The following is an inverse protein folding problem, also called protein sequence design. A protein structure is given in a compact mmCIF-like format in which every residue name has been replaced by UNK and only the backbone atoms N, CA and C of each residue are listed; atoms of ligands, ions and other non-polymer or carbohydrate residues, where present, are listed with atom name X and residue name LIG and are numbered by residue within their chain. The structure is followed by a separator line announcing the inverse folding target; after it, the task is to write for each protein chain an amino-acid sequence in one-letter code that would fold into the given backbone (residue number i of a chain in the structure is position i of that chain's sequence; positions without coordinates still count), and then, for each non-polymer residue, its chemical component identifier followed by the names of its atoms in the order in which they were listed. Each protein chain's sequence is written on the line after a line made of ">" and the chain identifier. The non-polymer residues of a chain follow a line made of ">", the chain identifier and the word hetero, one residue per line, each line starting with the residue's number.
data_IF_261862891406
#
_entry.id   IF_261862891406
#
_cell.length_a   1.000
_cell.length_b   1.000
_cell.length_c   1.000
_cell.angle_alpha   90.00
_cell.angle_beta   90.00
_cell.angle_gamma   90.00
#
_symmetry.space_group_name_H-M   'P 1'
#
loop_
_entity.id
_entity.type
_entity.pdbx_description
1 polymer ?
#
# COMPACT_ATOMS: atom_id res chain seq x y z
N UNK A 1 1.10 9.51 -13.49
CA UNK A 1 0.22 8.18 -12.99
C UNK A 1 1.03 7.21 -11.98
N UNK A 2 2.02 7.14 -11.80
CA UNK A 2 2.66 6.56 -10.79
C UNK A 2 3.28 7.30 -9.44
N UNK A 3 3.50 8.41 -9.21
CA UNK A 3 3.40 8.98 -8.48
C UNK A 3 1.74 8.97 -7.52
N UNK A 4 0.79 8.87 -8.01
CA UNK A 4 -0.77 9.08 -7.73
C UNK A 4 -0.90 7.83 -6.93
N UNK A 5 0.04 7.02 -8.07
CA UNK A 5 -0.50 5.30 -7.12
C UNK A 5 0.24 5.24 -6.36
N UNK A 6 1.83 5.69 -6.13
CA UNK A 6 2.23 5.41 -4.56
C UNK A 6 1.47 6.54 -3.84
N UNK A 7 1.22 7.47 -3.92
CA UNK A 7 -0.16 8.07 -2.56
C UNK A 7 -1.06 7.37 -2.62
N UNK A 8 -1.68 6.83 -3.53
CA UNK A 8 -2.70 5.93 -2.65
C UNK A 8 -2.29 4.64 -1.96
N UNK A 9 -0.65 4.36 -2.23
CA UNK A 9 -0.85 2.93 -1.80
C UNK A 9 -0.34 3.36 0.00
N UNK A 10 0.49 4.45 -0.01
CA UNK A 10 0.71 5.23 1.30
C UNK A 10 -0.17 5.80 2.02
N UNK A 11 -0.99 6.55 1.33
CA UNK A 11 -1.91 7.51 2.59
C UNK A 11 -3.60 7.24 1.89
N UNK A 12 -3.66 6.67 0.79
CA UNK A 12 -4.77 6.56 0.52
C UNK A 12 -5.52 5.66 1.00
N UNK A 13 -6.82 6.29 1.72
CA UNK A 13 -8.08 5.02 2.41
C UNK A 13 -8.68 4.17 1.44
N UNK A 14 -7.69 3.22 1.57
CA UNK A 14 -7.58 1.53 0.52
C UNK A 14 -8.60 0.83 1.68
N UNK A 15 -9.50 0.20 0.62
CA UNK A 15 -10.15 -1.35 1.23
C UNK A 15 -9.71 -2.32 0.92
N UNK A 16 -8.86 -2.59 0.09
CA UNK A 16 -8.33 -4.02 -0.79
C UNK A 16 -7.35 -3.53 -1.68
N UNK A 17 -6.10 -3.94 -1.92
CA UNK A 17 -5.07 -4.14 -2.65
C UNK A 17 -4.95 -4.91 -4.01
N UNK A 18 -6.33 -5.99 -3.95
CA UNK A 18 -5.65 -6.60 -5.15
C UNK A 18 -7.43 -7.37 -5.66
N UNK A 19 -8.36 -7.66 -4.70
CA UNK A 19 -9.76 -7.81 -4.48
C UNK A 19 -10.60 -6.63 -5.09
N UNK A 20 -11.20 -7.15 -6.12
CA UNK A 20 -11.86 -6.39 -6.69
C UNK A 20 -13.82 -5.92 -6.35
N UNK A 21 -13.95 -7.59 -5.35
CA UNK A 21 -15.46 -7.53 -5.15
C UNK A 21 -14.79 -8.33 -3.75
N UNK A 22 -15.62 -8.33 -2.58
CA UNK A 22 -16.18 -8.34 -1.48
C UNK A 22 -16.22 -9.87 -1.46
N UNK A 23 -15.88 -10.92 -0.39
CA UNK A 23 -15.58 -12.49 -0.50
C UNK A 23 -17.36 -12.87 -0.09
N UNK A 24 -17.80 -12.36 0.60
CA UNK A 24 -18.90 -12.49 1.37
C UNK A 24 -20.35 -12.21 0.71
N UNK A 25 -20.56 -11.25 0.00
CA UNK A 25 -21.40 -10.79 -0.69
C UNK A 25 -21.21 -10.73 -1.99
N UNK A 26 -20.18 -11.02 -2.89
CA UNK A 26 -19.40 -10.67 -4.22
C UNK A 26 -19.88 -8.85 -4.38
N UNK A 27 -19.97 -8.33 -3.48
CA UNK A 27 -20.24 -6.68 -3.64
C UNK A 27 -19.04 -5.43 -4.07
N UNK A 28 -18.77 -5.39 -5.55
CA UNK A 28 -17.87 -3.93 -5.84
C UNK A 28 -16.99 -3.38 -4.24
N UNK A 29 -15.71 -3.34 -4.75
CA UNK A 29 -14.99 -2.84 -3.45
C UNK A 29 -14.93 -1.15 -3.96
N UNK A 30 -15.01 -0.49 -3.65
CA UNK A 30 -15.13 0.97 -3.98
C UNK A 30 -13.62 1.39 -4.07
N UNK A 31 -12.85 1.00 -3.17
CA UNK A 31 -11.75 1.69 -2.73
C UNK A 31 -10.48 0.97 -3.03
N UNK A 32 -10.04 0.52 -3.88
CA UNK A 32 -9.05 -0.10 -4.27
C UNK A 32 -8.04 0.73 -5.24
N UNK A 33 -6.82 0.27 -4.98
CA UNK A 33 -5.92 1.09 -5.82
C UNK A 33 -5.68 1.37 -7.15
N UNK A 34 -6.58 0.49 -7.85
CA UNK A 34 -6.55 0.21 -9.27
C UNK A 34 -7.91 1.05 -9.42
N UNK A 35 -8.96 1.23 -9.20
CA UNK A 35 -10.14 2.31 -8.83
C UNK A 35 -9.91 3.47 -9.01
N UNK A 36 -9.24 3.84 -7.35
CA UNK A 36 -8.61 5.01 -7.06
C UNK A 36 -7.95 5.76 -8.39
N UNK A 37 -6.83 4.86 -8.85
CA UNK A 37 -6.28 5.45 -9.82
C UNK A 37 -6.81 5.77 -11.06
N UNK A 38 -7.63 4.75 -11.44
CA UNK A 38 -8.68 5.31 -12.84
C UNK A 38 -9.54 6.64 -12.29
N UNK A 39 -10.02 6.63 -11.21
CA UNK A 39 -10.61 8.18 -10.95
C UNK A 39 -9.62 9.36 -11.20
N UNK A 40 -8.61 9.46 -10.42
CA UNK A 40 -7.58 10.34 -10.65
C UNK A 40 -7.06 10.49 -12.41
N UNK A 41 -6.87 9.65 -12.91
CA UNK A 41 -6.46 9.64 -14.17
C UNK A 41 -7.59 10.55 -14.98
N UNK A 42 -8.86 9.74 -14.66
CA UNK A 42 -10.50 10.26 -15.69
C UNK A 42 -9.93 11.70 -15.16
N UNK A 43 -9.81 12.34 -13.77
CA UNK A 43 -10.06 13.98 -13.22
C UNK A 43 -8.92 14.89 -13.51
N UNK A 44 -8.26 14.42 -15.00
CA UNK A 44 -6.96 15.09 -15.08
C UNK A 44 -7.04 15.84 -16.16
N UNK A 45 -6.34 17.08 -16.38
CA UNK A 45 -6.52 17.85 -17.26
C UNK A 45 -7.21 17.49 -18.65
N UNK A 46 -7.65 18.14 -19.48
CA UNK A 46 -7.27 17.82 -21.01
C UNK A 46 -6.41 17.88 -21.59
N UNK A 47 -4.98 18.72 -21.33
CA UNK A 47 -3.92 18.39 -21.58
C UNK A 47 -3.24 17.47 -21.52
N UNK A 48 -3.18 17.42 -20.13
CA UNK A 48 -2.86 15.79 -19.66
C UNK A 48 -3.30 14.12 -20.40
N UNK A 49 -4.78 14.51 -20.67
CA UNK A 49 -5.61 13.48 -21.63
C UNK A 49 -4.64 13.01 -22.58
N UNK A 50 -5.02 14.44 -23.58
CA UNK A 50 -3.99 14.67 -25.32
C UNK A 50 -2.61 14.00 -24.90
N UNK A 51 -1.78 14.69 -24.22
CA UNK A 51 -0.28 14.61 -24.01
C UNK A 51 -0.14 13.10 -23.88
N UNK A 52 -0.64 12.06 -22.39
CA UNK A 52 -0.18 11.35 -21.98
C UNK A 52 -1.09 9.56 -22.41
N UNK A 53 -2.75 10.51 -22.73
CA UNK A 53 -3.38 9.55 -22.96
C UNK A 53 -3.83 8.59 -24.25
N UNK A 54 -4.01 7.49 -24.69
CA UNK A 54 -4.36 6.82 -26.13
C UNK A 54 -5.34 7.79 -26.66
N UNK A 55 -5.79 7.89 -28.00
CA UNK A 55 -6.94 8.64 -28.90
C UNK A 55 -7.73 8.02 -28.32
N UNK A 56 -9.29 8.60 -27.97
CA UNK A 56 -10.54 8.05 -27.95
C UNK A 56 -10.34 7.84 -26.31
N UNK A 57 -9.58 7.88 -25.46
CA UNK A 57 -10.06 7.62 -23.82
C UNK A 57 -10.75 8.99 -23.44
N UNK A 58 -11.51 8.34 -22.79
CA UNK A 58 -12.18 7.48 -21.96
C UNK A 58 -13.21 6.74 -22.87
N UNK A 59 -13.58 7.31 -24.10
CA UNK A 59 -14.57 6.18 -24.90
C UNK A 59 -14.75 5.64 -25.64
N UNK A 60 -13.47 5.10 -25.96
CA UNK A 60 -12.72 3.85 -26.54
C UNK A 60 -12.30 2.75 -25.93
N UNK A 61 -13.05 1.82 -26.08
CA UNK A 61 -12.81 0.44 -24.93
C UNK A 61 -11.50 -0.15 -25.55
N UNK A 62 -10.58 0.29 -26.57
CA UNK A 62 -9.32 -0.28 -26.93
C UNK A 62 -8.40 0.79 -26.12
N UNK A 63 -8.64 2.10 -25.87
CA UNK A 63 -7.62 2.79 -25.29
C UNK A 63 -8.05 2.69 -23.85
N UNK A 64 -9.26 2.01 -23.53
CA UNK A 64 -9.33 1.86 -22.36
C UNK A 64 -8.80 1.14 -21.45
N UNK A 65 -8.99 -0.61 -22.10
CA UNK A 65 -7.80 -1.58 -21.85
C UNK A 65 -6.45 -0.99 -21.68
N UNK A 66 -5.88 -0.40 -22.72
CA UNK A 66 -4.42 -0.06 -22.61
C UNK A 66 -3.87 0.60 -21.88
N UNK A 67 -5.11 1.33 -21.33
CA UNK A 67 -4.57 2.55 -19.61
C UNK A 67 -4.68 1.67 -18.89
N UNK A 68 -5.34 0.84 -18.66
CA UNK A 68 -5.89 -0.58 -17.46
C UNK A 68 -4.86 -1.13 -17.88
N UNK A 69 -4.19 -1.80 -18.41
CA UNK A 69 -2.65 -2.37 -18.20
C UNK A 69 -1.81 -1.88 -18.24
N UNK A 70 -1.51 -0.70 -18.27
CA UNK A 70 -0.64 0.07 -18.08
C UNK A 70 -0.78 0.45 -16.58
N UNK A 71 -2.02 0.64 -15.83
CA UNK A 71 -2.41 0.94 -14.63
C UNK A 71 -1.79 -0.12 -13.85
N UNK A 72 -2.21 -1.57 -14.52
CA UNK A 72 -2.02 -3.36 -13.24
C UNK A 72 -0.86 -3.38 -13.49
N UNK A 73 0.13 -2.75 -14.74
CA UNK A 73 1.77 -3.18 -14.47
C UNK A 73 2.47 -2.12 -13.50
N UNK A 74 2.10 -0.74 -13.55
CA UNK A 74 2.12 -0.16 -12.18
C UNK A 74 2.18 -0.61 -11.07
N UNK A 75 0.81 -0.95 -10.98
CA UNK A 75 0.21 -1.38 -9.67
C UNK A 75 1.15 -2.55 -9.11
N UNK A 76 1.63 -3.32 -10.10
CA UNK A 76 2.25 -4.90 -9.55
C UNK A 76 3.59 -4.07 -9.06
N UNK A 77 4.27 -3.30 -9.77
CA UNK A 77 5.44 -2.67 -9.59
C UNK A 77 5.91 -2.25 -8.05
N UNK A 78 5.19 -1.20 -8.46
CA UNK A 78 4.54 -0.16 -6.79
C UNK A 78 4.68 -1.53 -5.72
N UNK A 79 3.56 -1.81 -5.52
CA UNK A 79 2.94 -3.20 -4.19
C UNK A 79 4.08 -3.77 -4.42
N UNK A 80 5.02 -4.15 -5.33
CA UNK A 80 6.50 -4.90 -4.93
C UNK A 80 7.41 -4.16 -4.30
N UNK A 81 6.86 -3.05 -4.59
CA UNK A 81 8.42 -2.22 -4.15
C UNK A 81 7.71 -1.72 -2.28
N UNK A 82 6.87 -1.43 -2.19
CA UNK A 82 6.02 -1.01 -0.90
C UNK A 82 6.76 -2.40 -0.04
N UNK A 83 5.78 -3.54 -0.59
CA UNK A 83 6.02 -4.82 -0.02
C UNK A 83 7.77 -5.02 0.46
N UNK A 84 8.75 -4.69 -0.07
CA UNK A 84 10.09 -5.06 0.24
C UNK A 84 10.54 -3.56 0.99
N UNK A 85 10.05 -2.18 0.98
CA UNK A 85 9.91 -1.42 1.89
C UNK A 85 9.19 -1.79 3.89
N UNK A 86 8.50 -2.60 3.66
CA UNK A 86 7.91 -3.12 4.74
C UNK A 86 8.92 -3.98 5.40
N UNK A 87 9.37 -4.84 4.91
CA UNK A 87 10.55 -5.80 5.27
C UNK A 87 11.97 -4.58 5.49
N UNK A 88 12.06 -4.22 5.46
CA UNK A 88 13.84 -3.40 5.44
C UNK A 88 14.29 -3.73 6.85
N UNK A 89 15.23 -4.40 6.61
CA UNK A 89 16.09 -4.75 7.24
C UNK A 89 15.72 -5.85 8.62
N UNK A 90 14.71 -6.89 7.48
CA UNK A 90 14.12 -8.11 8.21
C UNK A 90 14.56 -9.00 6.86
N UNK A 91 14.55 -8.86 5.64
CA UNK A 91 15.04 -9.53 4.91
C UNK A 91 15.83 -9.03 3.61
N UNK A 92 17.12 -9.52 2.99
CA UNK A 92 17.41 -9.00 1.87
C UNK A 92 16.80 -9.19 0.65
N UNK A 93 16.57 -7.68 0.14
CA UNK A 93 16.05 -7.75 -1.06
C UNK A 93 17.19 -7.57 -2.27
N UNK A 94 16.74 -7.76 -3.67
CA UNK A 94 17.58 -7.35 -4.71
C UNK A 94 18.99 -7.06 -4.16
N UNK A 95 19.98 -7.75 -3.39
CA UNK A 95 20.85 -8.10 -3.40
C UNK A 95 21.35 -6.74 -2.20
N UNK A 96 20.34 -5.98 -1.62
CA UNK A 96 20.74 -4.88 -0.51
C UNK A 96 20.66 -6.09 0.96
N UNK A 97 21.69 -5.80 1.67
CA UNK A 97 21.86 -6.41 2.67
C UNK A 97 21.26 -5.65 4.04
N UNK A 98 20.92 -6.98 4.83
CA UNK A 98 20.72 -6.37 5.82
C UNK A 98 21.85 -5.39 6.88
N UNK A 99 21.26 -4.18 6.65
CA UNK A 99 22.58 -2.75 6.77
C UNK A 99 21.72 -2.34 8.88
N UNK A 100 21.57 -2.96 9.55
CA UNK A 100 21.47 -2.40 10.81
C UNK A 100 19.95 -2.53 11.60
N UNK A 101 19.52 -2.27 12.45
CA UNK A 101 18.17 -2.39 12.91
C UNK A 101 17.16 -2.07 12.47
N UNK A 102 16.12 -3.19 12.68
CA UNK A 102 14.78 -3.00 12.13
C UNK A 102 14.43 -1.87 12.55
N UNK A 103 13.58 -1.06 11.42
CA UNK A 103 13.13 0.12 11.53
C UNK A 103 11.57 0.12 12.86
N UNK A 104 11.69 1.28 13.65
CA UNK A 104 10.21 1.50 14.06
C UNK A 104 9.53 1.70 13.40
N UNK A 105 8.08 2.04 14.14
CA UNK A 105 7.09 2.63 12.94
C UNK A 105 7.49 3.76 12.44
N UNK A 106 7.62 4.47 12.93
CA UNK A 106 7.83 6.04 12.80
C UNK A 106 9.25 6.28 11.82
N UNK A 107 10.06 5.29 11.89
CA UNK A 107 11.53 5.22 11.23
C UNK A 107 10.66 4.56 9.47
N UNK A 108 9.77 3.80 9.77
CA UNK A 108 9.23 3.02 8.61
C UNK A 108 8.39 3.95 7.81
N UNK A 109 7.63 4.62 8.46
CA UNK A 109 7.19 5.82 7.47
C UNK A 109 8.11 6.70 6.39
N UNK A 110 8.86 7.26 7.80
CA UNK A 110 9.87 7.86 6.58
C UNK A 110 10.41 7.24 6.10
N UNK A 111 11.07 6.11 5.56
CA UNK A 111 12.00 5.08 4.56
C UNK A 111 10.83 4.85 3.34
N UNK A 112 9.45 4.88 3.79
CA UNK A 112 8.16 4.56 2.94
C UNK A 112 7.90 5.71 2.36
N UNK A 113 7.69 6.83 2.99
CA UNK A 113 7.17 7.93 2.65
C UNK A 113 9.05 9.07 1.28
N UNK A 114 10.05 9.07 1.46
CA UNK A 114 11.23 9.25 1.41
C UNK A 114 11.05 8.26 -0.68
N UNK A 115 11.03 6.90 -0.32
CA UNK A 115 11.45 5.92 -1.41
C UNK A 115 9.99 6.15 -2.44
N UNK A 116 8.83 6.67 -1.65
CA UNK A 116 7.79 6.25 -2.93
C UNK A 116 7.24 7.94 -2.95
N UNK A 117 7.94 8.81 -2.75
CA UNK A 117 8.04 10.38 -2.91
C UNK A 117 8.25 10.16 -4.52
N UNK A 118 7.67 11.38 -5.29
CA UNK A 118 8.02 12.33 -5.90
C UNK A 118 9.82 12.66 -5.98
N UNK A 119 11.03 12.28 -7.05
CA UNK A 119 12.00 12.11 -6.88
C UNK A 119 12.53 13.74 -6.25
N UNK A 120 11.63 14.44 -6.41
CA UNK A 120 12.13 16.42 -6.33
C UNK A 120 11.55 16.80 -4.86
N UNK A 121 11.03 15.99 -4.37
CA UNK A 121 10.35 16.66 -2.93
C UNK A 121 11.23 15.97 -1.42
N UNK A 122 12.65 16.16 -1.13
CA UNK A 122 13.03 15.86 0.09
C UNK A 122 12.60 16.83 0.96
N UNK A 123 11.93 16.12 1.69
CA UNK A 123 10.82 16.53 2.87
C UNK A 123 11.66 16.09 4.68
N UNK A 124 11.61 17.26 5.31
CA UNK A 124 12.27 17.05 6.79
C UNK A 124 11.35 15.88 7.48
N UNK A 125 12.40 14.92 7.95
CA UNK A 125 11.56 13.76 8.67
C UNK A 125 10.73 13.90 9.58
N UNK A 126 10.21 14.91 10.57
CA UNK A 126 9.30 15.84 11.02
C UNK A 126 8.12 16.34 10.73
N UNK A 127 8.40 16.91 9.54
CA UNK A 127 7.74 16.86 8.41
C UNK A 127 6.90 15.95 7.85
N UNK A 128 7.29 15.16 7.08
CA UNK A 128 6.76 13.87 6.78
C UNK A 128 6.02 13.01 7.83
N UNK A 129 6.53 12.49 9.27
CA UNK A 129 5.67 12.21 10.05
C UNK A 129 3.97 12.96 10.54
N UNK A 130 4.66 14.33 10.17
CA UNK A 130 3.32 15.34 10.40
C UNK A 130 2.40 15.24 9.17
N UNK A 131 2.32 14.40 8.22
CA UNK A 131 1.64 14.58 7.09
C UNK A 131 0.47 13.39 7.21
N UNK A 132 1.33 11.79 7.98
CA UNK A 132 0.56 10.73 8.39
C UNK A 132 -0.30 10.95 9.38
N UNK A 133 -1.64 10.80 9.61
CA UNK A 133 -2.41 10.16 10.45
C UNK A 133 -2.17 8.75 11.35
N UNK A 134 -2.95 8.95 12.35
CA UNK A 134 -2.99 7.71 13.24
C UNK A 134 -3.72 6.78 12.47
N UNK A 135 -4.41 6.62 11.31
CA UNK A 135 -5.40 5.71 10.66
C UNK A 135 -3.78 5.23 9.68
N UNK A 136 -3.51 6.29 9.13
CA UNK A 136 -2.27 6.00 7.65
C UNK A 136 -1.20 4.92 8.40
N UNK A 137 -0.57 5.64 10.05
CA UNK A 137 0.29 4.66 10.04
C UNK A 137 -0.07 3.59 11.03
N UNK A 138 -1.29 3.54 10.88
CA UNK A 138 -1.53 2.26 11.63
C UNK A 138 -1.82 1.45 10.63
N UNK A 139 -2.28 1.78 9.53
CA UNK A 139 -2.22 1.06 8.21
C UNK A 139 -0.99 0.03 8.29
N UNK A 140 0.41 0.86 8.20
CA UNK A 140 1.28 0.69 7.74
C UNK A 140 2.21 -0.40 8.35
N UNK A 141 1.97 -0.28 9.91
CA UNK A 141 1.89 -1.58 10.75
C UNK A 141 1.23 -2.42 10.53
N UNK A 142 0.01 -2.46 10.15
CA UNK A 142 -1.25 -3.68 9.37
C UNK A 142 -0.13 -4.26 8.47
N UNK A 143 -0.01 -3.39 7.52
CA UNK A 143 0.58 -4.32 6.50
C UNK A 143 2.09 -4.72 6.50
N UNK A 144 3.01 -4.19 7.39
CA UNK A 144 4.22 -5.03 8.05
C UNK A 144 4.36 -5.85 8.59
N UNK A 145 3.37 -6.07 9.44
CA UNK A 145 2.61 -7.31 10.35
C UNK A 145 2.62 -8.51 9.41
N UNK A 146 1.61 -8.33 8.64
CA UNK A 146 0.80 -9.23 7.64
C UNK A 146 1.67 -9.61 6.62
N UNK A 147 2.91 -8.79 5.96
CA UNK A 147 4.19 -8.62 5.05
C UNK A 147 4.98 -9.91 5.83
N UNK A 148 5.84 -9.63 7.53
CA UNK A 148 5.83 -10.37 7.90
C UNK A 148 6.22 -11.57 8.20
N UNK A 149 4.56 -11.76 8.71
CA UNK A 149 3.70 -12.73 8.56
C UNK A 149 4.08 -13.89 8.02
N UNK A 150 3.58 -13.74 6.22
CA UNK A 150 3.72 -14.56 5.17
C UNK A 150 4.51 -14.73 4.86
N UNK A 151 6.19 -13.46 5.37
CA UNK A 151 7.46 -13.93 4.91
C UNK A 151 7.91 -15.04 5.58
N UNK A 152 7.54 -15.35 6.43
CA UNK A 152 7.91 -16.38 7.97
C UNK A 152 7.25 -17.85 7.62
N UNK A 153 6.11 -17.83 7.19
CA UNK A 153 5.18 -18.66 7.67
C UNK A 153 4.45 -19.20 6.35
N UNK A 154 4.84 -18.41 5.75
CA UNK A 154 4.27 -19.13 4.20
C UNK A 154 4.75 -20.79 3.68
N UNK A 155 3.72 -21.49 3.33
CA UNK A 155 4.04 -22.85 2.90
C UNK A 155 4.44 -22.78 1.62
N UNK A 156 4.93 -23.33 0.93
CA UNK A 156 5.70 -23.58 -0.21
C UNK A 156 4.66 -23.95 -0.85
N UNK A 157 3.84 -24.78 -0.56
CA UNK A 157 2.67 -25.65 -1.37
C UNK A 157 1.16 -24.52 -1.38
N UNK A 158 1.01 -23.81 -0.63
CA UNK A 158 0.07 -22.86 -0.38
C UNK A 158 0.28 -21.59 -1.75
N UNK A 159 -0.31 -21.29 -2.43
CA UNK A 159 -0.36 -20.40 -3.96
C UNK A 159 -1.14 -18.91 -3.46
N UNK A 160 -1.45 -19.00 -2.11
CA UNK A 160 -1.79 -17.63 -1.47
C UNK A 160 -0.83 -16.71 -1.46
N UNK A 161 -0.91 -14.96 -2.12
CA UNK A 161 -0.28 -14.35 -1.91
C UNK A 161 -0.62 -13.73 -0.65
N UNK A 162 0.75 -12.52 0.29
CA UNK A 162 0.11 -11.91 0.94
C UNK A 162 -0.78 -10.92 1.05
N UNK A 163 -0.92 -10.37 -0.21
CA UNK A 163 -2.10 -9.27 -0.56
C UNK A 163 -3.40 -9.75 -0.44
N UNK A 164 -3.68 -11.32 -0.86
CA UNK A 164 -4.75 -11.89 -0.75
C UNK A 164 -5.21 -12.21 0.90
N UNK A 165 -4.28 -12.38 1.50
CA UNK A 165 -4.68 -12.44 3.11
C UNK A 165 -4.45 -10.94 3.37
N UNK A 166 -4.05 -10.26 3.22
CA UNK A 166 -4.19 -8.75 3.66
C UNK A 166 -5.66 -8.30 3.43
N UNK A 167 -6.33 -8.60 2.32
CA UNK A 167 -7.31 -7.57 1.61
C UNK A 167 -8.78 -9.02 2.52
N UNK A 168 -8.31 -10.26 2.60
CA UNK A 168 -9.17 -10.78 3.29
C UNK A 168 -9.03 -10.48 4.73
N UNK A 169 -8.12 -10.30 5.36
CA UNK A 169 -8.51 -9.75 6.73
C UNK A 169 -9.21 -7.86 6.49
N UNK A 170 -8.92 -7.11 6.21
CA UNK A 170 -9.01 -6.06 5.63
C UNK A 170 -10.78 -5.96 5.92
N UNK A 171 -11.02 -7.01 5.02
CA UNK A 171 -12.57 -7.23 4.92
C UNK A 171 -13.09 -7.92 6.32
N UNK A 172 -12.46 -8.43 6.45
CA UNK A 172 -13.06 -8.97 8.42
C UNK A 172 -13.20 -8.05 8.69
N UNK A 173 -12.21 -7.19 9.22
CA UNK A 173 -12.06 -6.37 10.22
C UNK A 173 -13.27 -4.87 10.05
N UNK A 174 -13.25 -4.89 8.38
CA UNK A 174 -13.97 -3.43 7.99
C UNK A 174 -15.94 -4.20 8.47
N UNK A 175 -16.23 -5.34 8.70
CA UNK A 175 -17.63 -5.88 9.10
C UNK A 175 -17.80 -5.80 10.72
N UNK A 176 -16.64 -5.69 11.38
CA UNK A 176 -16.47 -5.30 12.49
C UNK A 176 -17.37 -4.29 12.87
N UNK A 177 -17.55 -3.86 14.45
CA UNK A 177 -18.35 -2.71 14.46
C UNK A 177 -16.98 -1.87 14.83
N UNK A 178 -17.72 -0.62 14.99
CA UNK A 178 -16.64 0.70 15.27
C UNK A 178 -15.51 0.60 16.34
N UNK A 179 -16.42 -0.01 17.97
CA UNK A 179 -15.16 -0.22 18.64
C UNK A 179 -14.59 -1.50 18.65
N UNK A 180 -14.81 -2.18 18.10
CA UNK A 180 -13.65 -3.42 17.41
C UNK A 180 -12.22 -2.91 16.84
N UNK A 181 -12.60 -2.26 15.64
CA UNK A 181 -11.65 -1.57 14.72
C UNK A 181 -10.87 -0.35 15.52
N UNK A 182 -11.72 0.26 16.48
CA UNK A 182 -10.63 0.98 17.39
C UNK A 182 -9.83 0.19 17.90
N UNK A 183 -10.21 -0.97 18.88
CA UNK A 183 -9.60 -2.10 19.42
C UNK A 183 -8.25 -2.71 18.77
N UNK A 184 -8.94 -2.77 17.33
CA UNK A 184 -8.10 -3.92 16.72
C UNK A 184 -6.19 -2.57 16.01
N UNK A 185 -6.84 -1.30 15.71
CA UNK A 185 -5.92 -0.62 15.26
C UNK A 185 -5.04 0.00 16.51
N UNK A 186 -5.15 -0.34 17.49
CA UNK A 186 -4.37 -0.37 19.02
C UNK A 186 -3.81 -1.73 19.23
N UNK A 187 -3.95 -2.67 19.33
CA UNK A 187 -3.40 -4.14 19.10
C UNK A 187 -2.42 -3.84 17.96
N UNK A 188 -3.00 -3.95 16.99
CA UNK A 188 -1.92 -3.39 15.80
C UNK A 188 0.24 -2.84 15.89
N UNK A 189 -0.60 -1.08 16.50
CA UNK A 189 0.11 -0.40 17.00
C UNK A 189 0.89 -1.10 18.38
N UNK A 190 0.95 -2.21 19.15
CA UNK A 190 1.15 -2.30 20.45
C UNK A 190 2.02 -3.52 19.87
N UNK A 191 1.63 -4.37 18.85
CA UNK A 191 2.39 -5.23 18.42
C UNK A 191 3.35 -4.69 17.77
N UNK A 192 3.52 -4.27 16.45
CA UNK A 192 4.06 -3.46 15.78
C UNK A 192 5.59 -3.24 16.51
N UNK A 193 4.84 -2.49 17.57
CA UNK A 193 6.12 -1.52 19.11
C UNK A 193 6.57 -2.57 19.30
N UNK A 194 5.89 -3.76 20.42
CA UNK A 194 7.23 -4.71 20.69
C UNK A 194 8.05 -5.58 20.53
N UNK A 195 7.77 -5.31 19.07
CA UNK A 195 8.17 -6.13 17.95
C UNK A 195 9.43 -5.46 17.37
N UNK A 196 8.96 -4.28 16.83
CA UNK A 196 10.85 -3.35 16.19
C UNK A 196 10.68 -2.02 16.67
N UNK A 197 9.85 -1.61 18.00
CA UNK A 197 9.93 -0.11 18.50
C UNK A 197 11.21 -0.46 19.61
N UNK A 198 12.68 -1.15 19.15
CA UNK A 198 13.68 -1.06 20.43
C UNK A 198 14.48 0.31 19.51
N UNK A 199 14.80 0.91 20.90
CA UNK A 199 16.03 1.75 19.79
C UNK A 199 17.40 1.21 20.27
N UNK A 200 18.20 1.78 19.20
CA UNK A 200 19.79 1.24 19.54
C UNK A 200 20.28 1.46 20.28
N UNK A 201 20.79 -0.06 20.52
CA UNK A 201 21.81 -0.09 22.02
C UNK A 201 23.13 0.61 21.32
#
# INVERSE_FOLDING_TARGET
>A
MRNMLRQILTKGNVEAYTCTMTLAELAPIRRTPLLMLKALVRSQTPEFHRDYLPPGYPNDLDACAAVIQVMRGLLKNEKGLLRNLLLTNIKEFNHQPIDGAVPSLDALVVIIDQNMAARKQLKAEAEILRSYDTTMTTRLGFLRLYTVFHHIHRDPTENISQWELIDQQLEYVRSQSELYRIAYGRVIRAIDKELFGQKKI
#
